data_IF_045171694940
#
_entry.id   IF_045171694940
#
_cell.length_a   1.000
_cell.length_b   1.000
_cell.length_c   1.000
_cell.angle_alpha   90.00
_cell.angle_beta   90.00
_cell.angle_gamma   90.00
#
_symmetry.space_group_name_H-M   'P 1'
#
loop_
_entity.id
_entity.type
_entity.pdbx_description
1 polymer ?
#
# COMPACT_ATOMS: atom_id res chain seq x y z
N UNK A 1 0.06 12.40 -28.07
CA UNK A 1 -0.63 13.32 -27.81
C UNK A 1 -2.12 12.74 -26.82
N UNK A 2 -3.14 13.72 -25.85
CA UNK A 2 -4.65 12.68 -24.87
C UNK A 2 -5.29 13.30 -26.18
N UNK A 3 -5.86 11.74 -26.17
CA UNK A 3 -6.85 11.67 -26.69
C UNK A 3 -7.97 12.31 -26.25
N UNK A 4 -9.51 12.64 -26.60
CA UNK A 4 -10.69 12.95 -26.12
C UNK A 4 -11.88 12.37 -26.58
N UNK A 5 -12.64 12.48 -25.52
CA UNK A 5 -13.79 11.91 -26.15
C UNK A 5 -14.31 13.12 -26.86
N UNK A 6 -15.48 13.06 -27.95
CA UNK A 6 -16.35 14.40 -28.66
C UNK A 6 -17.29 15.06 -27.47
N UNK A 7 -17.90 15.48 -27.40
CA UNK A 7 -18.71 16.30 -26.78
C UNK A 7 -19.89 15.97 -27.58
N UNK A 8 -20.07 16.02 -28.83
CA UNK A 8 -20.85 15.29 -30.05
C UNK A 8 -20.57 13.65 -29.79
N UNK A 9 -21.80 13.48 -28.64
CA UNK A 9 -22.24 12.06 -29.16
C UNK A 9 -22.41 11.25 -30.19
N UNK A 10 -22.12 10.32 -30.38
CA UNK A 10 -22.76 9.47 -31.94
C UNK A 10 -23.82 8.92 -31.83
N UNK A 11 -24.65 8.70 -32.74
CA UNK A 11 -25.80 8.73 -32.82
C UNK A 11 -26.07 7.15 -32.93
N UNK A 12 -25.28 6.45 -32.91
CA UNK A 12 -25.36 4.94 -32.62
C UNK A 12 -24.70 4.40 -31.46
N UNK A 13 -24.28 5.14 -30.58
CA UNK A 13 -23.55 4.67 -29.44
C UNK A 13 -24.49 4.35 -28.40
N UNK A 14 -23.96 2.67 -27.91
CA UNK A 14 -24.49 1.21 -27.31
C UNK A 14 -25.98 1.86 -26.01
N UNK A 15 -25.05 3.44 -25.24
CA UNK A 15 -26.01 3.96 -24.35
C UNK A 15 -27.28 4.54 -24.57
N UNK A 16 -27.25 4.99 -26.09
CA UNK A 16 -28.78 5.76 -27.10
C UNK A 16 -29.64 4.76 -27.01
N UNK A 17 -28.80 3.72 -27.24
CA UNK A 17 -29.71 2.37 -27.75
C UNK A 17 -30.37 1.44 -27.30
N UNK A 18 -29.40 1.22 -26.05
CA UNK A 18 -29.94 0.39 -25.39
C UNK A 18 -29.62 0.32 -23.51
N UNK A 19 -29.54 1.39 -23.29
CA UNK A 19 -29.48 1.91 -22.19
C UNK A 19 -30.83 1.56 -21.18
N UNK A 20 -32.47 1.75 -21.30
CA UNK A 20 -33.40 0.97 -20.67
C UNK A 20 -33.55 -0.39 -21.20
N UNK A 21 -33.04 -1.07 -21.88
CA UNK A 21 -32.64 -2.55 -21.64
C UNK A 21 -31.78 -2.95 -20.64
N UNK A 22 -30.65 -2.73 -20.76
CA UNK A 22 -29.45 -2.82 -19.72
C UNK A 22 -30.18 -2.32 -18.48
N UNK A 23 -31.20 -1.36 -18.45
CA UNK A 23 -31.60 -0.90 -16.95
C UNK A 23 -30.92 0.36 -16.47
N UNK A 24 -31.10 1.51 -16.31
CA UNK A 24 -30.81 2.90 -15.62
C UNK A 24 -30.56 2.20 -14.18
N UNK A 25 -30.56 1.44 -13.40
CA UNK A 25 -30.55 1.06 -11.70
C UNK A 25 -29.64 0.11 -11.65
N UNK A 26 -29.20 -0.28 -13.21
CA UNK A 26 -28.05 -1.23 -12.93
C UNK A 26 -26.99 -0.26 -12.81
N UNK A 27 -25.43 -1.00 -12.45
CA UNK A 27 -24.10 -0.59 -11.99
C UNK A 27 -23.87 0.31 -13.41
N UNK A 28 -24.27 -0.32 -14.23
CA UNK A 28 -23.68 -0.16 -15.74
C UNK A 28 -24.72 0.87 -16.51
N UNK A 29 -25.81 1.02 -16.41
CA UNK A 29 -26.83 1.95 -16.92
C UNK A 29 -26.56 3.42 -15.88
N UNK A 30 -26.04 3.21 -14.55
CA UNK A 30 -25.95 4.02 -13.55
C UNK A 30 -24.46 5.14 -13.87
N UNK A 31 -23.49 3.87 -14.60
CA UNK A 31 -22.56 4.30 -14.51
C UNK A 31 -22.13 5.35 -16.63
N UNK A 32 -23.03 4.88 -17.19
CA UNK A 32 -23.51 5.57 -18.39
C UNK A 32 -23.87 6.80 -18.23
N UNK A 33 -24.98 6.74 -17.12
CA UNK A 33 -25.42 8.46 -16.84
C UNK A 33 -24.30 9.03 -16.22
N UNK A 34 -23.44 8.95 -15.87
CA UNK A 34 -22.41 9.14 -14.47
C UNK A 34 -21.12 9.59 -15.38
N UNK A 35 -20.78 9.11 -16.17
CA UNK A 35 -19.23 8.76 -16.77
C UNK A 35 -18.46 10.01 -16.87
N UNK A 36 -19.22 10.97 -17.65
CA UNK A 36 -18.81 12.40 -18.11
C UNK A 36 -18.41 13.04 -17.01
N UNK A 37 -19.15 13.34 -16.11
CA UNK A 37 -19.43 13.90 -14.46
C UNK A 37 -18.33 13.20 -14.05
N UNK A 38 -17.93 11.75 -13.36
CA UNK A 38 -16.54 11.33 -13.16
C UNK A 38 -15.48 11.35 -13.59
N UNK A 39 -15.07 11.40 -15.16
CA UNK A 39 -13.92 11.43 -15.47
C UNK A 39 -13.92 12.15 -16.50
N UNK A 40 -13.30 13.12 -16.63
CA UNK A 40 -12.99 14.37 -17.91
C UNK A 40 -11.31 14.01 -18.41
N UNK A 41 -11.06 13.81 -19.39
CA UNK A 41 -9.72 13.68 -19.99
C UNK A 41 -9.12 14.26 -19.61
N UNK A 42 -9.21 15.93 -19.65
CA UNK A 42 -8.25 17.08 -19.26
C UNK A 42 -7.61 16.33 -17.38
N UNK A 43 -8.26 15.50 -16.96
CA UNK A 43 -7.90 15.36 -15.35
C UNK A 43 -6.91 14.65 -16.04
N UNK A 44 -6.22 13.99 -16.78
CA UNK A 44 -5.24 12.85 -17.33
C UNK A 44 -4.29 13.51 -17.75
N UNK A 45 -4.67 14.83 -18.37
CA UNK A 45 -3.41 15.02 -19.39
C UNK A 45 -2.10 15.22 -18.91
N UNK A 46 -1.67 15.36 -18.23
CA UNK A 46 -0.22 15.26 -17.80
C UNK A 46 0.37 14.00 -17.71
N UNK A 47 -0.54 12.59 -18.36
CA UNK A 47 0.01 11.33 -18.34
C UNK A 47 0.64 11.54 -19.71
N UNK A 48 0.22 12.23 -20.51
CA UNK A 48 0.58 12.57 -21.94
C UNK A 48 1.54 13.49 -22.48
N UNK A 49 2.25 13.41 -23.38
CA UNK A 49 2.82 14.03 -24.38
C UNK A 49 2.00 15.34 -25.37
N UNK A 50 1.77 16.55 -25.03
CA UNK A 50 1.31 17.70 -25.88
C UNK A 50 1.42 17.32 -27.34
N UNK A 51 2.53 17.06 -27.68
CA UNK A 51 2.93 17.33 -29.34
C UNK A 51 3.75 15.58 -29.86
N UNK A 52 3.51 14.69 -28.99
CA UNK A 52 4.31 13.62 -29.42
C UNK A 52 4.02 12.43 -29.53
N UNK A 53 3.87 11.61 -30.50
CA UNK A 53 3.36 10.59 -30.66
C UNK A 53 1.52 10.51 -30.90
N UNK A 54 0.94 9.18 -31.38
CA UNK A 54 -0.20 9.48 -31.49
C UNK A 54 -1.13 9.64 -30.69
N UNK A 55 -2.74 10.02 -30.69
CA UNK A 55 -3.16 9.97 -29.61
C UNK A 55 -3.58 8.81 -29.00
N UNK A 56 -3.76 9.00 -27.72
CA UNK A 56 -4.35 8.16 -26.86
C UNK A 56 -5.50 7.41 -26.85
N UNK A 57 -5.94 6.10 -26.16
CA UNK A 57 -7.09 5.96 -26.13
C UNK A 57 -8.02 6.70 -24.93
N UNK A 58 -8.82 7.71 -25.18
CA UNK A 58 -9.60 8.69 -24.22
C UNK A 58 -9.07 8.26 -22.26
N UNK A 59 -8.68 8.43 -22.00
CA UNK A 59 -8.33 8.55 -20.21
C UNK A 59 -9.72 8.24 -19.69
N UNK A 60 -10.80 8.61 -20.04
CA UNK A 60 -12.01 9.07 -19.12
C UNK A 60 -12.80 7.57 -19.57
N UNK A 61 -12.64 6.99 -21.02
CA UNK A 61 -12.84 6.10 -21.02
C UNK A 61 -12.26 4.32 -20.55
N UNK A 62 -10.78 4.85 -20.02
CA UNK A 62 -9.76 3.56 -19.75
C UNK A 62 -10.53 3.85 -18.17
N UNK A 63 -10.43 4.86 -17.59
CA UNK A 63 -11.06 4.76 -16.12
C UNK A 63 -12.29 4.14 -15.59
N UNK A 64 -13.13 4.20 -16.88
CA UNK A 64 -14.50 3.70 -16.43
C UNK A 64 -14.63 2.16 -17.07
N UNK A 65 -13.61 1.79 -17.78
CA UNK A 65 -13.12 0.29 -17.82
C UNK A 65 -12.43 -0.19 -16.82
N UNK A 66 -11.84 0.66 -16.35
CA UNK A 66 -11.31 0.03 -14.30
C UNK A 66 -12.15 -0.03 -13.37
N UNK A 67 -13.46 0.70 -13.64
CA UNK A 67 -13.88 0.54 -12.67
C UNK A 67 -15.37 -0.36 -13.09
N UNK A 68 -15.88 -1.06 -14.20
CA UNK A 68 -16.06 -2.27 -14.58
C UNK A 68 -15.48 -3.36 -14.60
N UNK A 69 -14.19 -3.42 -14.48
CA UNK A 69 -13.01 -4.24 -14.27
C UNK A 69 -13.15 -5.23 -13.08
N UNK A 70 -13.09 -4.07 -12.40
CA UNK A 70 -13.63 -3.98 -10.75
C UNK A 70 -14.87 -4.98 -10.01
N UNK A 71 -16.05 -3.97 -10.72
CA UNK A 71 -16.96 -4.26 -10.00
C UNK A 71 -17.31 -5.59 -11.00
N UNK A 72 -16.57 -6.41 -12.03
CA UNK A 72 -17.02 -7.53 -12.74
C UNK A 72 -15.96 -8.65 -11.93
N UNK A 73 -14.75 -8.35 -11.44
CA UNK A 73 -13.97 -9.04 -10.75
C UNK A 73 -13.26 -9.57 -11.94
N UNK A 74 -12.83 -8.94 -13.31
CA UNK A 74 -12.20 -9.51 -14.44
C UNK A 74 -10.93 -9.12 -14.55
N UNK A 75 -10.34 -10.26 -15.10
CA UNK A 75 -8.84 -10.02 -15.52
C UNK A 75 -8.71 -8.70 -16.48
N UNK A 76 -7.04 -8.31 -16.78
CA UNK A 76 -7.21 -6.99 -17.87
C UNK A 76 -7.99 -8.24 -19.19
N UNK A 77 -7.28 -9.44 -19.82
CA UNK A 77 -7.85 -9.91 -20.76
C UNK A 77 -9.40 -9.94 -21.09
N UNK A 78 -10.18 -10.07 -19.92
CA UNK A 78 -11.12 -10.67 -19.84
C UNK A 78 -11.85 -8.84 -20.03
N UNK A 79 -11.20 -7.98 -19.35
CA UNK A 79 -11.59 -6.83 -19.38
C UNK A 79 -11.97 -5.98 -20.59
N UNK A 80 -10.57 -6.40 -21.57
CA UNK A 80 -10.34 -6.29 -22.94
C UNK A 80 -11.75 -7.19 -23.57
N UNK A 81 -12.09 -8.15 -23.55
CA UNK A 81 -12.76 -9.37 -24.67
C UNK A 81 -14.50 -8.68 -23.74
N UNK A 82 -14.86 -7.97 -22.83
CA UNK A 82 -16.09 -7.40 -22.52
C UNK A 82 -16.25 -6.34 -23.41
N UNK A 83 -14.94 -5.09 -22.77
CA UNK A 83 -15.19 -3.88 -23.78
C UNK A 83 -15.27 -4.17 -25.20
N UNK A 84 -14.66 -5.27 -26.04
CA UNK A 84 -14.91 -5.24 -27.29
C UNK A 84 -16.29 -6.35 -27.82
N UNK A 85 -17.12 -7.46 -26.59
CA UNK A 85 -18.22 -8.04 -26.85
C UNK A 85 -19.73 -7.89 -26.10
N UNK A 86 -19.26 -7.44 -24.55
CA UNK A 86 -20.92 -6.86 -23.78
C UNK A 86 -21.24 -5.86 -23.90
N UNK A 87 -22.92 -6.16 -24.18
CA UNK A 87 -23.32 -5.17 -24.61
C UNK A 87 -23.53 -4.23 -23.41
N UNK A 88 -23.67 -4.23 -21.86
CA UNK A 88 -23.74 -3.63 -20.75
C UNK A 88 -22.33 -2.98 -20.85
N UNK A 89 -21.17 -3.50 -20.89
CA UNK A 89 -20.01 -2.71 -21.09
C UNK A 89 -20.12 -1.44 -22.04
N UNK A 90 -20.48 -2.17 -23.49
CA UNK A 90 -20.59 -1.28 -24.58
C UNK A 90 -22.01 0.41 -24.09
N UNK A 91 -22.58 -0.10 -23.16
CA UNK A 91 -23.61 0.92 -22.51
C UNK A 91 -22.93 1.62 -21.21
N UNK A 92 -22.00 1.22 -20.64
CA UNK A 92 -21.47 1.61 -19.46
C UNK A 92 -19.90 2.76 -19.92
N UNK A 93 -19.12 2.68 -21.14
CA UNK A 93 -18.55 2.75 -21.47
C UNK A 93 -18.59 4.09 -22.75
N UNK A 94 -20.16 4.09 -23.49
CA UNK A 94 -20.62 4.82 -24.36
C UNK A 94 -20.04 4.72 -25.28
N UNK A 95 -20.07 3.75 -26.14
CA UNK A 95 -19.10 3.44 -27.31
C UNK A 95 -20.03 2.83 -28.05
N UNK A 96 -19.45 2.83 -29.83
CA UNK A 96 -20.46 2.07 -30.36
C UNK A 96 -20.21 0.29 -30.29
N UNK A 97 -21.52 -0.32 -30.76
CA UNK A 97 -21.57 -2.09 -30.64
C UNK A 97 -20.48 -2.72 -30.82
N UNK A 98 -19.98 -1.90 -32.57
CA UNK A 98 -18.84 -2.68 -33.36
C UNK A 98 -17.80 -1.95 -32.70
N UNK A 99 -17.46 -1.50 -32.05
CA UNK A 99 -16.01 -0.60 -31.58
C UNK A 99 -15.28 -1.55 -30.76
N UNK A 100 -14.25 -1.29 -30.96
CA UNK A 100 -12.81 -2.26 -29.79
C UNK A 100 -12.03 -1.01 -29.46
N UNK A 101 -12.57 -0.79 -28.30
CA UNK A 101 -11.50 1.02 -27.73
C UNK A 101 -10.63 0.84 -27.47
N UNK A 102 -10.15 -0.15 -26.99
CA UNK A 102 -8.51 -0.71 -26.14
C UNK A 102 -7.97 -1.53 -26.01
N UNK A 103 -6.37 -1.88 -26.80
CA UNK A 103 -5.84 -2.91 -26.40
C UNK A 103 -5.78 -3.73 -24.63
N UNK A 104 -4.99 -4.49 -24.13
CA UNK A 104 -4.90 -5.24 -22.65
C UNK A 104 -4.26 -4.41 -22.51
N UNK A 105 -2.42 -4.24 -23.30
CA UNK A 105 -1.83 -3.58 -22.97
C UNK A 105 -1.88 -1.85 -22.32
N UNK A 106 -2.71 -0.94 -23.02
CA UNK A 106 -3.02 0.20 -23.01
C UNK A 106 -3.96 0.50 -21.99
N UNK A 107 -4.92 -0.30 -21.56
CA UNK A 107 -5.17 -0.74 -19.54
C UNK A 107 -4.43 -0.80 -18.71
N UNK A 108 -3.60 -1.59 -18.94
CA UNK A 108 -2.22 -1.72 -17.59
C UNK A 108 -1.42 -0.35 -17.79
N UNK A 109 -1.04 0.08 -19.03
CA UNK A 109 -0.17 1.38 -19.02
C UNK A 109 -0.95 2.40 -18.30
N UNK A 110 -2.14 2.75 -18.67
CA UNK A 110 -3.00 3.52 -17.79
C UNK A 110 -3.03 3.14 -16.67
N UNK A 111 -3.45 1.89 -15.94
CA UNK A 111 -3.32 1.95 -14.48
C UNK A 111 -2.00 2.06 -13.74
N UNK A 112 -1.01 1.49 -14.53
CA UNK A 112 0.44 2.37 -14.31
C UNK A 112 0.74 3.79 -13.55
N UNK A 113 -0.35 4.28 -14.79
CA UNK A 113 0.38 5.96 -14.87
C UNK A 113 -0.65 6.77 -13.96
N UNK A 114 -1.65 6.29 -13.67
CA UNK A 114 -2.23 6.51 -12.32
C UNK A 114 -1.35 6.51 -10.39
N UNK A 115 -0.72 5.16 -10.99
CA UNK A 115 -0.02 5.22 -9.63
C UNK A 115 1.17 6.00 -9.33
N UNK A 116 2.03 6.48 -10.68
CA UNK A 116 2.99 7.11 -11.16
C UNK A 116 3.15 8.67 -10.88
N UNK A 117 1.62 8.97 -10.76
CA UNK A 117 1.38 10.14 -11.15
C UNK A 117 0.33 10.32 -9.64
N UNK A 118 0.12 9.85 -8.74
CA UNK A 118 -0.47 9.89 -7.50
C UNK A 118 -1.99 9.95 -8.08
N UNK A 119 -2.54 9.90 -8.95
CA UNK A 119 -3.90 10.31 -9.87
C UNK A 119 -5.27 9.55 -9.18
N UNK A 120 -5.26 8.44 -8.33
CA UNK A 120 -6.15 7.67 -8.12
C UNK A 120 -6.85 8.55 -6.90
N UNK A 121 -5.61 9.33 -6.44
CA UNK A 121 -6.45 10.03 -5.03
C UNK A 121 -7.47 10.95 -5.37
N UNK A 122 -7.08 11.94 -6.46
CA UNK A 122 -7.94 12.78 -7.23
C UNK A 122 -8.78 12.08 -8.16
N UNK A 123 -9.33 10.93 -8.28
CA UNK A 123 -10.62 10.20 -8.74
C UNK A 123 -11.31 10.13 -7.73
N UNK A 124 -10.87 9.71 -6.50
CA UNK A 124 -11.66 8.95 -5.12
C UNK A 124 -12.29 9.95 -4.95
N UNK A 125 -11.49 11.62 -4.83
CA UNK A 125 -12.15 12.69 -4.33
C UNK A 125 -13.26 13.12 -4.81
N UNK A 126 -12.95 13.03 -6.59
CA UNK A 126 -13.77 13.62 -7.63
C UNK A 126 -15.22 12.92 -7.41
N UNK A 127 -15.19 11.63 -7.27
CA UNK A 127 -16.08 10.54 -6.73
C UNK A 127 -16.82 11.24 -5.39
N UNK A 128 -16.09 11.61 -4.20
CA UNK A 128 -16.91 11.94 -3.35
C UNK A 128 -17.84 13.54 -3.37
N UNK A 129 -17.27 14.21 -3.97
CA UNK A 129 -17.86 15.45 -4.59
C UNK A 129 -19.01 15.49 -5.24
N UNK A 130 -18.45 13.89 -6.90
CA UNK A 130 -19.87 14.26 -6.66
C UNK A 130 -21.46 13.18 -6.06
N UNK A 131 -20.92 12.64 -4.98
CA UNK A 131 -21.61 12.25 -4.35
C UNK A 131 -22.77 13.33 -3.30
N UNK A 132 -21.28 14.46 -3.06
CA UNK A 132 -21.86 15.38 -2.20
C UNK A 132 -23.34 16.20 -3.11
N UNK A 133 -22.79 16.39 -4.27
CA UNK A 133 -23.69 17.26 -5.36
C UNK A 133 -24.73 16.82 -5.44
N UNK A 134 -24.75 15.35 -5.60
CA UNK A 134 -25.85 14.49 -5.66
C UNK A 134 -26.91 14.00 -4.75
N UNK A 135 -26.03 15.05 -3.55
CA UNK A 135 -26.73 14.71 -2.01
C UNK A 135 -27.02 13.18 -1.35
N UNK A 136 -25.44 12.41 -1.35
CA UNK A 136 -25.45 11.33 -0.61
C UNK A 136 -24.58 11.79 0.72
N UNK A 137 -24.10 12.92 0.30
CA UNK A 137 -23.48 13.54 1.95
C UNK A 137 -24.20 15.00 2.24
N UNK A 138 -25.22 14.87 2.65
CA UNK A 138 -26.29 16.04 3.10
C UNK A 138 -26.00 16.78 4.46
N UNK A 139 -25.47 15.72 5.61
CA UNK A 139 -25.23 16.34 6.88
C UNK A 139 -24.29 17.17 7.19
N UNK A 140 -24.74 18.21 8.02
CA UNK A 140 -23.55 18.89 8.27
C UNK A 140 -22.16 18.50 9.52
N UNK A 141 -22.45 17.08 9.58
CA UNK A 141 -21.80 16.12 10.59
C UNK A 141 -22.09 14.66 10.36
N UNK A 142 -20.78 13.93 10.16
CA UNK A 142 -20.86 12.53 9.69
C UNK A 142 -20.59 11.81 11.49
N UNK A 143 -20.94 10.43 10.99
CA UNK A 143 -20.21 9.38 12.05
C UNK A 143 -20.14 8.44 11.22
N UNK A 144 -18.32 8.32 11.52
CA UNK A 144 -17.46 7.15 10.57
C UNK A 144 -17.38 6.03 11.80
N UNK A 145 -17.38 4.96 10.69
CA UNK A 145 -16.71 3.63 11.20
C UNK A 145 -15.50 3.42 10.49
N UNK A 146 -14.12 2.32 11.77
CA UNK A 146 -12.95 2.57 10.68
C UNK A 146 -13.18 0.88 11.29
N UNK A 147 -12.44 0.50 9.67
CA UNK A 147 -11.91 -1.04 9.51
C UNK A 147 -10.66 -0.94 9.29
N UNK A 148 -9.60 -2.06 9.41
CA UNK A 148 -8.87 -2.90 8.27
C UNK A 148 -9.39 -3.90 7.75
N UNK A 149 -8.69 -4.07 6.39
CA UNK A 149 -8.83 -5.61 5.99
C UNK A 149 -7.56 -5.84 4.89
N UNK A 150 -7.52 -6.78 4.76
CA UNK A 150 -5.92 -7.43 3.87
C UNK A 150 -5.84 -7.23 2.39
N UNK A 151 -5.30 -7.03 1.71
CA UNK A 151 -4.59 -7.02 0.44
C UNK A 151 -3.48 -8.15 0.72
N UNK A 152 -4.06 -8.74 -0.33
CA UNK A 152 -2.36 -9.47 -0.75
C UNK A 152 -1.60 -9.19 -1.72
N UNK A 153 -0.41 -8.92 -1.48
CA UNK A 153 0.79 -8.72 -2.06
C UNK A 153 1.12 -9.23 -3.78
N UNK A 154 1.34 -8.87 -4.32
CA UNK A 154 2.10 -9.24 -5.89
C UNK A 154 3.07 -9.82 -5.31
N UNK A 155 3.77 -9.19 -4.64
CA UNK A 155 5.39 -9.34 -4.59
C UNK A 155 6.06 -11.12 -3.88
N UNK A 156 6.57 -11.66 -4.90
CA UNK A 156 7.05 -13.21 -4.44
C UNK A 156 7.78 -13.40 -3.25
N UNK A 157 7.19 -13.52 -2.00
CA UNK A 157 7.54 -14.26 -0.91
C UNK A 157 9.14 -14.78 -1.08
N UNK A 158 10.06 -14.29 -0.38
CA UNK A 158 11.57 -14.98 -0.60
C UNK A 158 12.57 -14.92 0.31
N UNK A 159 12.60 -16.22 0.37
CA UNK A 159 13.68 -16.91 1.99
C UNK A 159 15.17 -16.20 1.26
N UNK A 160 15.70 -15.66 2.37
CA UNK A 160 16.64 -14.68 3.00
C UNK A 160 18.04 -15.09 2.10
N UNK A 161 18.32 -16.13 1.79
CA UNK A 161 19.63 -16.11 0.33
C UNK A 161 18.83 -15.91 -0.51
N UNK A 162 17.56 -16.25 -1.61
CA UNK A 162 17.46 -15.07 -2.82
C UNK A 162 16.51 -13.87 -2.35
N UNK A 163 16.49 -13.49 -1.43
CA UNK A 163 16.18 -12.06 -1.05
C UNK A 163 16.93 -11.11 -0.87
N UNK A 164 18.28 -11.59 -0.45
CA UNK A 164 19.75 -11.16 -0.56
C UNK A 164 20.48 -11.17 -2.19
N UNK A 165 19.75 -11.74 -2.43
CA UNK A 165 20.31 -11.68 -3.80
C UNK A 165 19.27 -10.86 -5.29
N UNK A 166 18.17 -11.28 -4.63
CA UNK A 166 17.46 -10.00 -5.50
C UNK A 166 17.62 -8.56 -5.24
N UNK A 167 17.92 -8.26 -3.86
CA UNK A 167 18.89 -7.01 -3.52
C UNK A 167 19.87 -6.60 -3.79
N UNK A 168 20.66 -7.82 -4.42
CA UNK A 168 22.16 -7.40 -4.95
C UNK A 168 21.71 -7.06 -6.21
N UNK A 169 20.83 -7.65 -7.44
CA UNK A 169 20.69 -7.41 -8.27
C UNK A 169 20.13 -6.04 -8.62
N UNK A 170 19.18 -5.15 -7.58
CA UNK A 170 18.66 -3.94 -7.97
C UNK A 170 19.72 -2.89 -7.50
N UNK A 171 20.64 -3.13 -6.64
CA UNK A 171 22.00 -2.33 -7.16
C UNK A 171 22.44 -2.53 -8.09
N UNK A 172 22.88 -3.98 -8.67
CA UNK A 172 23.67 -4.00 -9.61
C UNK A 172 22.75 -3.37 -10.94
N UNK A 173 21.63 -3.47 -10.67
CA UNK A 173 20.87 -2.53 -12.23
C UNK A 173 21.37 -0.68 -12.09
N UNK A 174 21.50 -0.46 -11.20
CA UNK A 174 21.43 0.98 -10.92
C UNK A 174 22.81 1.26 -10.94
N UNK A 175 23.98 0.58 -10.38
CA UNK A 175 25.66 0.72 -11.22
C UNK A 175 25.81 0.80 -12.55
N UNK A 176 25.08 -0.18 -13.16
CA UNK A 176 24.97 -0.57 -14.84
C UNK A 176 24.28 0.72 -15.34
N UNK A 177 23.29 1.60 -14.86
CA UNK A 177 22.95 2.44 -15.64
C UNK A 177 23.68 3.62 -15.93
N UNK A 178 24.66 3.69 -14.67
CA UNK A 178 25.33 5.01 -14.56
C UNK A 178 26.42 4.35 -15.44
N UNK A 179 27.19 3.36 -15.22
CA UNK A 179 27.61 3.09 -16.84
C UNK A 179 27.40 2.54 -18.29
N UNK A 180 25.67 3.13 -18.37
CA UNK A 180 24.85 2.92 -19.65
C UNK A 180 26.10 1.52 -20.19
N UNK A 181 25.63 0.68 -19.44
CA UNK A 181 25.71 -0.91 -20.09
C UNK A 181 24.59 -1.74 -19.18
N UNK A 182 24.48 -3.09 -20.05
CA UNK A 182 23.37 -3.63 -19.69
C UNK A 182 23.55 -4.38 -18.13
N UNK A 183 23.23 -4.48 -17.28
CA UNK A 183 23.32 -5.57 -15.96
C UNK A 183 23.75 -6.54 -16.45
N UNK A 184 23.89 -7.47 -17.41
CA UNK A 184 24.27 -8.76 -17.61
C UNK A 184 25.90 -8.73 -18.04
N UNK A 185 26.11 -7.50 -18.39
CA UNK A 185 27.65 -7.15 -18.71
C UNK A 185 28.20 -6.63 -17.52
N UNK A 186 27.83 -5.72 -17.03
CA UNK A 186 28.13 -5.25 -15.84
C UNK A 186 28.21 -5.85 -14.83
N UNK A 187 27.57 -6.82 -14.36
CA UNK A 187 27.44 -8.14 -13.68
C UNK A 187 28.19 -8.76 -13.95
N UNK A 188 28.69 -9.82 -15.04
CA UNK A 188 29.29 -10.74 -15.19
C UNK A 188 31.06 -9.78 -15.03
N UNK A 189 31.35 -8.91 -15.59
CA UNK A 189 32.61 -7.98 -15.70
C UNK A 189 32.87 -7.93 -14.18
N UNK A 190 31.85 -7.66 -13.24
CA UNK A 190 32.43 -7.82 -11.75
C UNK A 190 31.93 -8.59 -10.91
N UNK A 191 32.09 -9.80 -11.56
CA UNK A 191 32.01 -11.51 -10.65
C UNK A 191 30.88 -11.59 -10.45
N UNK A 192 29.26 -10.65 -10.30
CA UNK A 192 27.66 -11.27 -9.87
C UNK A 192 27.29 -12.13 -10.66
N UNK A 193 28.10 -12.57 -12.26
CA UNK A 193 26.75 -13.23 -13.17
C UNK A 193 26.24 -14.18 -12.39
N UNK A 194 26.50 -15.28 -11.41
CA UNK A 194 25.65 -16.01 -10.67
C UNK A 194 24.04 -15.18 -10.36
N UNK A 195 24.28 -13.83 -10.09
CA UNK A 195 23.03 -13.60 -9.36
C UNK A 195 21.73 -13.06 -10.58
N UNK A 196 22.33 -13.27 -11.42
CA UNK A 196 21.34 -12.72 -12.68
C UNK A 196 20.80 -13.90 -13.32
N UNK A 197 21.08 -15.18 -12.58
CA UNK A 197 20.18 -16.12 -12.95
C UNK A 197 18.89 -15.97 -12.65
N UNK A 198 17.21 -17.30 -12.71
CA UNK A 198 16.42 -16.98 -12.27
C UNK A 198 16.42 -17.30 -10.69
N UNK A 199 17.14 -17.78 -9.99
CA UNK A 199 17.30 -18.54 -8.30
C UNK A 199 19.14 -18.71 -8.41
N UNK A 200 18.92 -17.82 -7.44
CA UNK A 200 20.70 -18.28 -6.83
C UNK A 200 20.98 -19.69 -6.02
N UNK A 201 19.33 -20.64 -5.52
CA UNK A 201 19.35 -21.61 -5.38
C UNK A 201 19.70 -22.58 -6.08
N UNK A 202 19.07 -22.39 -7.31
CA UNK A 202 19.20 -23.06 -8.30
C UNK A 202 20.69 -23.25 -8.65
N UNK A 203 21.45 -22.05 -8.87
CA UNK A 203 22.60 -22.23 -9.32
C UNK A 203 23.78 -22.97 -8.52
N UNK A 204 23.61 -22.63 -7.07
CA UNK A 204 24.65 -22.91 -6.30
C UNK A 204 24.87 -24.28 -5.95
N UNK A 205 24.18 -24.93 -6.54
CA UNK A 205 24.59 -26.46 -6.74
C UNK A 205 24.93 -26.90 -5.57
N UNK A 206 24.67 -26.84 -4.67
CA UNK A 206 24.85 -27.35 -2.91
C UNK A 206 23.85 -28.51 -2.45
N UNK A 207 24.74 -29.60 -1.49
CA UNK A 207 23.53 -30.14 -0.62
C UNK A 207 23.39 -29.13 0.62
N UNK A 208 21.66 -29.08 0.33
CA UNK A 208 20.83 -28.63 1.20
C UNK A 208 20.63 -29.22 2.43
N UNK A 209 20.80 -30.43 2.89
CA UNK A 209 20.96 -30.84 3.67
C UNK A 209 21.82 -31.17 4.87
N UNK A 210 23.06 -30.34 4.29
CA UNK A 210 24.39 -29.76 4.88
C UNK A 210 24.10 -28.41 5.60
N UNK A 211 24.31 -28.13 7.06
CA UNK A 211 24.43 -27.36 7.36
C UNK A 211 25.58 -26.37 7.20
N UNK A 212 26.79 -26.61 6.88
CA UNK A 212 28.00 -26.15 6.44
C UNK A 212 28.00 -25.63 5.18
N UNK A 213 27.84 -26.54 4.00
CA UNK A 213 27.53 -25.86 2.74
C UNK A 213 26.22 -24.61 2.74
N UNK A 214 25.32 -24.99 3.41
CA UNK A 214 24.39 -23.60 3.42
C UNK A 214 25.07 -22.40 4.13
N UNK A 215 25.55 -22.41 5.40
CA UNK A 215 26.18 -21.39 5.99
C UNK A 215 27.76 -20.96 4.98
N UNK A 216 28.18 -21.58 4.03
CA UNK A 216 29.59 -21.23 3.43
C UNK A 216 28.10 -20.13 2.14
N UNK A 217 27.26 -20.79 1.73
CA UNK A 217 26.85 -20.06 0.58
C UNK A 217 26.27 -18.23 1.09
N UNK A 218 25.88 -18.61 2.31
CA UNK A 218 25.64 -17.48 3.01
C UNK A 218 26.22 -16.73 3.17
N UNK A 219 27.26 -16.86 3.51
CA UNK A 219 28.94 -16.10 3.92
C UNK A 219 29.24 -15.76 2.84
N UNK A 220 29.26 -16.84 0.83
CA UNK A 220 29.58 -16.15 -0.04
C UNK A 220 28.77 -14.83 -0.53
N UNK A 221 27.34 -14.96 -0.17
CA UNK A 221 26.46 -14.31 -0.78
C UNK A 221 26.74 -12.56 0.17
N UNK A 222 27.00 -12.64 1.44
CA UNK A 222 26.34 -11.54 2.47
C UNK A 222 28.15 -11.19 2.12
N UNK A 223 29.55 -11.41 1.70
CA UNK A 223 30.42 -10.88 1.20
C UNK A 223 30.15 -10.01 0.06
N UNK A 224 29.62 -10.62 -0.90
CA UNK A 224 29.81 -9.86 -2.53
C UNK A 224 28.57 -9.02 -2.38
N UNK A 225 27.43 -9.17 -1.34
CA UNK A 225 26.80 -7.41 -0.99
C UNK A 225 27.84 -6.83 -0.61
N UNK A 226 28.52 -6.84 0.47
CA UNK A 226 29.16 -6.10 1.57
C UNK A 226 30.18 -5.47 -0.15
N UNK A 227 30.97 -5.80 -0.63
CA UNK A 227 31.63 -5.48 -1.59
C UNK A 227 30.84 -5.23 -2.88
N UNK A 228 29.93 -5.22 -3.13
CA UNK A 228 28.88 -4.32 -3.89
C UNK A 228 28.26 -2.73 -3.23
N UNK A 229 28.11 -2.63 -2.51
CA UNK A 229 27.68 -1.48 -0.56
C UNK A 229 29.17 -0.29 -1.32
N UNK A 230 29.88 -1.15 -1.00
CA UNK A 230 31.39 -1.03 -1.21
C UNK A 230 31.76 0.35 -2.18
N UNK A 231 31.78 -1.04 -3.55
CA UNK A 231 31.62 -0.32 -5.17
C UNK A 231 30.35 1.17 -4.85
N UNK A 232 29.13 0.93 -4.59
CA UNK A 232 28.24 1.84 -4.39
C UNK A 232 28.81 3.08 -3.93
N UNK A 233 29.54 2.63 -2.79
CA UNK A 233 29.94 4.37 -1.93
C UNK A 233 30.94 4.79 -3.12
N UNK A 234 31.75 4.53 -3.84
CA UNK A 234 33.28 4.67 -4.81
C UNK A 234 32.07 5.69 -5.63
N UNK A 235 31.40 5.00 -6.13
CA UNK A 235 30.20 5.21 -7.19
C UNK A 235 29.48 6.92 -6.90
N UNK A 236 29.06 6.48 -5.85
CA UNK A 236 28.31 7.70 -5.24
C UNK A 236 29.29 9.11 -4.99
N UNK A 237 30.70 8.77 -5.12
CA UNK A 237 31.65 10.00 -4.83
C UNK A 237 32.14 10.52 -5.62
N UNK A 238 31.70 9.70 -7.37
CA UNK A 238 31.79 10.31 -8.08
C UNK A 238 30.93 11.02 -9.17
N UNK A 239 29.25 11.26 -8.12
CA UNK A 239 27.98 11.40 -9.20
C UNK A 239 27.71 13.28 -8.14
N UNK A 240 27.52 13.30 -8.91
CA UNK A 240 26.94 14.98 -8.18
C UNK A 240 25.85 14.71 -6.74
N UNK A 241 25.66 15.46 -5.97
CA UNK A 241 25.22 15.27 -4.45
C UNK A 241 23.17 14.75 -4.90
N UNK A 242 22.66 15.51 -5.87
CA UNK A 242 21.39 16.05 -5.62
C UNK A 242 20.92 14.93 -7.41
N UNK A 243 21.91 14.20 -8.14
CA UNK A 243 21.69 13.65 -9.16
C UNK A 243 20.85 12.10 -9.12
N UNK A 244 19.60 12.35 -9.59
CA UNK A 244 18.69 11.16 -9.90
C UNK A 244 19.54 9.97 -10.21
N UNK A 245 20.61 9.92 -10.29
CA UNK A 245 21.09 8.35 -10.56
C UNK A 245 21.77 8.32 -9.74
N UNK A 246 22.44 8.90 -8.86
CA UNK A 246 22.93 9.26 -7.11
C UNK A 246 22.02 8.85 -6.08
N UNK A 247 20.54 9.39 -6.34
CA UNK A 247 19.34 8.64 -5.41
C UNK A 247 19.66 7.36 -5.53
N UNK A 248 18.92 6.88 -6.82
CA UNK A 248 18.44 5.09 -7.32
C UNK A 248 19.68 4.49 -6.32
N UNK A 249 21.23 4.97 -6.99
CA UNK A 249 22.21 4.09 -5.75
C UNK A 249 21.61 4.09 -4.65
N UNK A 250 21.68 5.13 -4.16
CA UNK A 250 21.48 5.49 -2.14
C UNK A 250 20.11 4.52 -2.10
N UNK A 251 19.20 4.62 -2.63
CA UNK A 251 17.91 3.78 -2.61
C UNK A 251 18.38 2.48 -2.29
N UNK A 252 19.09 1.82 -3.59
CA UNK A 252 19.10 0.40 -3.65
C UNK A 252 20.39 -0.12 -3.03
N UNK A 253 21.54 0.94 -2.48
CA UNK A 253 22.29 0.65 -1.28
C UNK A 253 22.03 -0.19 -0.03
N UNK A 254 20.92 1.48 0.55
CA UNK A 254 20.12 1.62 1.78
C UNK A 254 19.14 0.29 1.81
N UNK A 255 18.43 -0.53 0.61
CA UNK A 255 17.67 -1.65 0.67
C UNK A 255 18.52 -2.85 1.03
N UNK A 256 19.48 -3.16 -0.03
CA UNK A 256 20.39 -3.89 0.11
C UNK A 256 21.24 -4.66 1.94
N UNK A 257 21.43 -3.10 2.56
CA UNK A 257 21.86 -3.13 3.93
C UNK A 257 20.56 -3.21 5.22
N UNK A 258 19.38 -3.17 4.45
CA UNK A 258 18.36 -3.21 5.43
C UNK A 258 18.02 -4.92 5.36
N UNK A 259 18.44 -5.47 4.32
CA UNK A 259 18.19 -7.01 4.20
C UNK A 259 19.27 -7.35 5.07
N UNK A 260 20.40 -7.38 4.76
CA UNK A 260 21.51 -7.86 6.08
C UNK A 260 21.58 -7.73 6.71
N UNK A 261 21.17 -6.46 7.54
CA UNK A 261 20.37 -6.19 8.98
C UNK A 261 19.35 -6.71 9.11
N UNK A 262 18.47 -7.08 8.87
CA UNK A 262 17.38 -8.04 9.04
C UNK A 262 17.38 -9.05 9.20
N UNK A 263 17.91 -9.96 8.49
CA UNK A 263 18.42 -11.41 8.66
C UNK A 263 19.63 -12.17 8.79
N UNK A 264 20.65 -11.67 9.16
CA UNK A 264 21.92 -11.67 9.11
C UNK A 264 22.55 -11.49 10.28
N UNK A 265 23.16 -12.28 11.34
CA UNK A 265 24.58 -11.43 12.25
C UNK A 265 25.59 -12.36 12.13
N UNK A 266 26.59 -11.26 12.32
CA UNK A 266 27.80 -11.44 12.40
C UNK A 266 28.80 -11.77 13.54
N UNK A 267 29.14 -13.19 13.65
CA UNK A 267 29.47 -14.12 15.00
C UNK A 267 30.95 -14.09 14.56
N UNK A 268 32.08 -14.60 15.93
CA UNK A 268 33.17 -14.94 15.76
C UNK A 268 33.55 -15.56 14.66
N UNK A 269 33.08 -16.40 14.35
CA UNK A 269 32.75 -18.04 13.23
C UNK A 269 32.47 -17.54 11.95
N UNK A 270 31.84 -16.50 11.97
CA UNK A 270 31.63 -15.72 10.37
C UNK A 270 30.13 -15.65 10.72
N UNK A 271 29.51 -15.99 9.58
CA UNK A 271 28.26 -15.34 9.12
C UNK A 271 26.53 -16.47 9.53
N UNK A 272 25.88 -16.22 9.98
CA UNK A 272 24.74 -16.93 10.47
C UNK A 272 23.32 -15.58 10.29
N UNK A 273 22.56 -16.72 9.81
CA UNK A 273 21.22 -16.14 10.07
C UNK A 273 20.81 -15.95 11.76
N UNK A 274 19.56 -14.81 12.12
CA UNK A 274 19.11 -14.32 12.97
C UNK A 274 18.45 -15.84 13.63
N UNK A 275 18.00 -16.08 14.42
CA UNK A 275 16.46 -16.96 14.83
C UNK A 275 15.48 -16.04 15.15
N UNK A 276 15.16 -17.03 14.36
CA UNK A 276 13.72 -16.04 14.81
C UNK A 276 13.16 -15.04 13.32
N UNK A 277 12.19 -14.31 13.16
CA UNK A 277 11.48 -13.48 11.89
C UNK A 277 11.41 -12.07 12.89
N UNK A 278 12.37 -10.96 11.93
CA UNK A 278 12.34 -9.55 12.61
C UNK A 278 10.95 -9.38 12.11
N UNK A 279 10.48 -7.88 13.37
CA UNK A 279 9.12 -7.67 13.49
C UNK A 279 8.55 -7.16 12.36
N UNK A 280 9.31 -6.44 11.38
CA UNK A 280 8.99 -5.55 10.48
C UNK A 280 10.25 -6.46 9.20
N UNK A 281 10.02 -7.69 9.08
CA UNK A 281 10.46 -8.17 7.88
C UNK A 281 10.30 -8.23 6.44
N UNK A 282 11.46 -7.23 5.76
CA UNK A 282 10.97 -7.15 4.22
C UNK A 282 10.97 -8.68 3.57
N UNK A 283 9.94 -8.79 2.69
CA UNK A 283 9.65 -10.43 1.74
C UNK A 283 10.33 -10.44 0.76
N UNK A 284 10.31 -8.99 0.11
CA UNK A 284 10.09 -8.83 -1.50
C UNK A 284 11.05 -7.77 -1.70
N UNK A 285 12.19 -7.35 -2.16
CA UNK A 285 12.47 -6.41 -3.07
C UNK A 285 11.99 -5.71 -4.03
N UNK A 286 10.82 -6.17 -4.66
CA UNK A 286 10.02 -5.66 -5.49
C UNK A 286 9.03 -5.57 -4.70
N UNK A 287 8.34 -5.28 -3.61
CA UNK A 287 7.33 -4.76 -3.02
C UNK A 287 8.35 -4.35 -1.75
N UNK A 288 8.91 -3.48 -1.31
CA UNK A 288 9.66 -3.37 0.45
C UNK A 288 8.53 -3.39 1.08
N UNK A 289 7.42 -2.49 0.63
CA UNK A 289 6.50 -2.60 1.84
C UNK A 289 5.65 -3.66 2.28
N UNK A 290 5.26 -4.65 1.59
CA UNK A 290 4.69 -5.80 1.78
C UNK A 290 5.31 -6.03 3.17
N UNK A 291 4.62 -7.06 3.93
CA UNK A 291 4.78 -7.60 5.18
C UNK A 291 4.18 -8.49 5.35
N UNK A 292 4.34 -9.31 6.67
CA UNK A 292 3.90 -10.61 6.87
C UNK A 292 2.32 -9.86 8.12
N UNK A 293 1.15 -9.82 7.19
CA UNK A 293 0.05 -9.92 8.60
C UNK A 293 -1.04 -10.88 9.07
N UNK A 294 -1.71 -11.03 10.22
CA UNK A 294 -2.74 -12.02 10.58
C UNK A 294 -4.09 -11.16 10.25
N UNK A 295 -5.06 -12.28 10.13
CA UNK A 295 -6.20 -12.35 10.25
C UNK A 295 -6.66 -12.78 11.54
N UNK A 296 -6.05 -13.63 11.85
CA UNK A 296 -6.09 -14.81 12.86
C UNK A 296 -4.50 -14.99 13.76
N UNK A 297 -5.00 -15.75 14.81
CA UNK A 297 -3.58 -16.76 15.49
C UNK A 297 -2.89 -17.77 14.00
N UNK A 298 -4.29 -18.21 13.71
CA UNK A 298 -3.89 -19.31 12.65
C UNK A 298 -3.86 -19.12 11.14
N UNK A 299 -4.51 -17.56 10.52
CA UNK A 299 -4.31 -17.22 9.54
C UNK A 299 -3.64 -16.16 9.21
N UNK A 300 -2.37 -16.22 9.06
CA UNK A 300 -1.29 -15.54 7.83
C UNK A 300 -1.77 -15.21 6.61
N UNK A 301 -1.70 -13.91 6.56
CA UNK A 301 -1.37 -13.60 4.86
C UNK A 301 0.02 -12.40 4.60
N UNK A 302 0.26 -12.61 3.48
CA UNK A 302 1.55 -11.83 2.87
C UNK A 302 0.90 -10.51 2.19
N UNK A 303 1.21 -9.30 2.34
CA UNK A 303 0.61 -7.47 1.91
C UNK A 303 0.32 -6.81 2.96
N UNK A 304 -0.52 -5.97 2.58
CA UNK A 304 -0.57 -4.69 3.06
C UNK A 304 -2.54 -5.10 3.59
N UNK A 305 -2.41 -3.55 4.46
CA UNK A 305 -3.81 -3.62 5.20
C UNK A 305 -4.64 -2.44 4.58
N UNK A 306 -5.76 -2.48 4.24
CA UNK A 306 -6.65 -1.50 3.57
C UNK A 306 -7.12 -0.88 5.00
N UNK A 307 -6.47 0.25 5.52
CA UNK A 307 -7.46 1.06 6.70
C UNK A 307 -8.69 1.89 5.43
N UNK A 308 -9.57 1.94 6.29
CA UNK A 308 -11.11 2.60 5.37
C UNK A 308 -11.89 3.29 6.29
N UNK A 309 -12.10 4.49 6.02
CA UNK A 309 -13.19 5.00 6.90
C UNK A 309 -14.76 5.37 5.88
N UNK A 310 -16.01 4.88 6.42
CA UNK A 310 -16.91 4.80 6.20
C UNK A 310 -17.88 5.85 6.21
N UNK A 311 -18.42 6.58 6.47
CA UNK A 311 -19.99 7.31 6.31
C UNK A 311 -21.35 6.12 6.66
N UNK A 312 -21.50 6.09 8.09
CA UNK A 312 -22.28 5.20 8.61
C UNK A 312 -23.87 4.98 8.13
N UNK A 313 -24.25 6.49 7.50
CA UNK A 313 -25.28 6.70 7.00
C UNK A 313 -25.46 6.84 5.70
N UNK A 314 -24.14 7.06 4.84
CA UNK A 314 -24.29 7.14 3.09
C UNK A 314 -23.78 5.37 3.03
N UNK A 315 -23.17 4.77 3.70
CA UNK A 315 -22.30 3.75 3.31
C UNK A 315 -21.18 4.12 2.45
N UNK A 316 -20.88 5.29 2.47
CA UNK A 316 -19.74 5.62 1.18
C UNK A 316 -18.19 5.28 2.14
N UNK A 317 -17.26 5.11 1.32
CA UNK A 317 -15.84 4.86 1.77
C UNK A 317 -15.34 6.51 1.50
N UNK A 318 -15.00 7.09 2.77
CA UNK A 318 -14.90 8.79 2.24
C UNK A 318 -13.29 8.92 2.27
N UNK A 319 -12.22 7.86 3.29
CA UNK A 319 -10.76 8.03 3.39
C UNK A 319 -10.60 6.57 3.26
N UNK A 320 -9.38 6.35 2.70
CA UNK A 320 -8.88 5.19 2.27
C UNK A 320 -7.14 5.56 2.90
N UNK A 321 -6.17 4.30 3.66
CA UNK A 321 -5.36 4.31 4.05
C UNK A 321 -4.57 2.91 3.24
N UNK A 322 -3.40 2.87 3.15
CA UNK A 322 -2.55 1.81 2.98
C UNK A 322 -1.54 1.54 4.03
N UNK A 323 -1.90 0.42 5.21
CA UNK A 323 -0.76 0.28 5.94
C UNK A 323 0.11 -1.20 5.63
N UNK A 324 1.13 -1.16 5.80
CA UNK A 324 1.71 -2.38 5.46
C UNK A 324 0.95 -3.48 6.60
N UNK A 325 1.15 -4.77 6.55
CA UNK A 325 0.35 -5.96 6.65
C UNK A 325 0.29 -6.41 7.88
N UNK A 326 1.64 -6.28 8.81
CA UNK A 326 1.93 -6.04 10.41
C UNK A 326 1.64 -5.08 11.44
N UNK A 327 1.39 -4.05 10.77
CA UNK A 327 0.71 -2.78 10.79
C UNK A 327 -0.40 -3.05 12.31
N UNK A 328 -0.49 -2.31 12.88
CA UNK A 328 -1.98 -2.78 14.23
C UNK A 328 -2.69 -1.70 13.85
N UNK A 329 -4.38 -1.62 13.63
CA UNK A 329 -5.29 -1.16 12.80
C UNK A 329 -5.71 -0.12 13.59
N UNK A 330 -5.08 0.37 14.16
CA UNK A 330 -5.38 1.49 14.88
C UNK A 330 -4.01 2.90 14.39
N UNK A 331 -3.01 2.01 13.71
CA UNK A 331 -2.30 2.88 13.75
C UNK A 331 -2.96 4.12 12.14
N UNK A 332 -2.79 5.46 12.41
CA UNK A 332 -2.95 6.31 11.67
C UNK A 332 -4.44 6.53 11.89
N UNK A 333 -5.40 6.29 12.90
CA UNK A 333 -6.76 6.09 12.64
C UNK A 333 -7.48 7.68 12.79
N UNK A 334 -6.73 8.20 13.57
CA UNK A 334 -6.75 9.89 13.43
C UNK A 334 -6.99 10.59 12.60
N UNK A 335 -5.57 10.49 11.71
CA UNK A 335 -5.14 10.94 10.45
C UNK A 335 -5.93 10.63 9.61
N UNK A 336 -6.62 9.50 9.60
CA UNK A 336 -7.26 9.22 8.28
C UNK A 336 -9.05 9.45 8.22
N UNK A 337 -9.00 10.27 9.67
CA UNK A 337 -10.60 10.72 10.00
C UNK A 337 -10.04 11.67 9.61
N UNK A 338 -9.09 12.43 9.82
CA UNK A 338 -8.91 13.82 9.14
C UNK A 338 -9.40 14.02 7.77
N UNK A 339 -8.72 12.78 7.15
CA UNK A 339 -8.38 12.73 5.85
C UNK A 339 -10.06 12.58 5.90
N UNK A 340 -10.84 11.41 5.91
CA UNK A 340 -12.45 11.84 5.59
C UNK A 340 -13.10 13.28 5.46
N UNK A 341 -12.73 13.89 6.37
CA UNK A 341 -13.30 15.23 6.37
C UNK A 341 -12.73 15.85 5.37
N UNK A 342 -11.11 16.19 4.83
CA UNK A 342 -10.64 16.77 4.20
C UNK A 342 -11.30 16.60 2.94
N UNK A 343 -11.25 15.16 2.67
CA UNK A 343 -12.35 14.56 1.13
C UNK A 343 -13.92 15.10 0.83
N UNK A 344 -14.51 15.18 2.00
CA UNK A 344 -15.90 15.21 2.33
C UNK A 344 -16.39 16.56 2.38
N UNK A 345 -15.21 17.70 2.96
CA UNK A 345 -15.77 18.85 3.03
C UNK A 345 -16.89 18.64 4.47
N UNK A 346 -17.07 17.67 5.17
CA UNK A 346 -17.87 17.33 6.14
C UNK A 346 -17.38 16.58 7.51
N UNK A 347 -17.18 17.35 8.73
CA UNK A 347 -16.82 17.36 10.21
C UNK A 347 -17.20 16.38 10.75
N UNK A 348 -16.39 15.01 11.47
CA UNK A 348 -16.69 13.73 11.69
C UNK A 348 -16.90 14.30 13.21
N UNK A 349 -18.12 14.17 13.97
CA UNK A 349 -17.97 14.31 15.43
C UNK A 349 -17.88 13.04 16.38
N UNK A 350 -18.19 11.62 15.39
CA UNK A 350 -17.61 10.44 16.13
C UNK A 350 -17.10 9.46 14.93
N UNK A 351 -16.01 8.84 15.52
CA UNK A 351 -15.93 7.69 14.86
C UNK A 351 -15.78 6.37 15.93
N UNK A 352 -16.10 5.07 15.24
CA UNK A 352 -16.56 4.10 15.49
C UNK A 352 -15.64 2.93 15.27
N UNK A 353 -14.71 1.81 16.14
CA UNK A 353 -13.80 1.00 15.89
C UNK A 353 -14.24 -0.25 16.81
N UNK A 354 -14.05 -1.49 16.22
CA UNK A 354 -13.99 -2.82 17.06
C UNK A 354 -12.87 -2.06 18.48
N UNK A 355 -12.23 -3.44 19.08
CA UNK A 355 -11.63 -3.73 19.85
C UNK A 355 -10.36 -2.98 19.80
N UNK A 356 -9.49 -3.26 18.56
CA UNK A 356 -8.38 -2.68 18.07
C UNK A 356 -8.28 -1.21 17.90
N UNK A 357 -9.26 -0.40 18.26
CA UNK A 357 -8.98 1.10 18.34
C UNK A 357 -9.50 1.49 19.58
N UNK A 358 -9.49 0.69 20.22
CA UNK A 358 -10.14 0.69 21.70
C UNK A 358 -9.01 1.23 23.07
N UNK A 359 -7.77 1.17 22.69
CA UNK A 359 -6.21 1.73 23.26
C UNK A 359 -6.45 2.75 23.96
N UNK A 360 -5.61 3.34 24.94
CA UNK A 360 -5.63 4.53 25.53
C UNK A 360 -4.87 5.35 24.84
N UNK A 361 -4.33 5.04 23.86
CA UNK A 361 -3.96 6.08 23.31
C UNK A 361 -4.43 6.62 21.96
N UNK A 362 -5.02 5.94 21.78
CA UNK A 362 -5.85 6.33 20.34
C UNK A 362 -6.85 6.74 20.54
N UNK A 363 -7.44 6.68 22.13
CA UNK A 363 -8.93 7.47 22.54
C UNK A 363 -8.07 8.46 23.33
N UNK A 364 -6.81 8.70 23.53
CA UNK A 364 -6.66 10.39 24.01
C UNK A 364 -6.12 11.33 23.02
N UNK A 365 -6.09 10.69 21.37
CA UNK A 365 -5.57 11.39 19.98
C UNK A 365 -7.12 12.46 20.04
N UNK A 366 -8.00 11.25 20.04
CA UNK A 366 -9.05 11.64 19.64
C UNK A 366 -9.68 12.43 20.48
N UNK A 367 -9.50 12.49 21.70
CA UNK A 367 -10.16 13.22 22.64
C UNK A 367 -9.62 14.85 22.75
N UNK A 368 -8.32 14.55 22.52
CA UNK A 368 -7.81 15.93 22.76
C UNK A 368 -7.89 17.46 21.06
N UNK A 369 -8.12 16.20 20.40
CA UNK A 369 -8.80 17.10 19.00
C UNK A 369 -10.42 17.20 19.12
N UNK A 370 -11.06 16.94 20.30
CA UNK A 370 -12.88 16.94 20.54
C UNK A 370 -13.44 16.22 19.65
N UNK A 371 -13.00 14.91 19.52
CA UNK A 371 -13.50 13.67 18.45
C UNK A 371 -14.04 12.69 19.32
N UNK A 372 -15.52 12.13 19.34
CA UNK A 372 -15.91 11.15 20.14
C UNK A 372 -15.18 10.00 19.55
N UNK A 373 -14.34 9.01 20.44
CA UNK A 373 -14.37 7.83 19.68
C UNK A 373 -15.27 6.56 20.63
N UNK A 374 -15.75 5.74 19.65
CA UNK A 374 -16.51 4.46 20.29
C UNK A 374 -16.05 3.39 19.60
N UNK A 375 -15.28 3.07 20.65
CA UNK A 375 -14.53 1.29 20.48
C UNK A 375 -14.68 0.70 21.96
N UNK A 376 -14.36 -0.57 21.87
CA UNK A 376 -14.52 -1.34 22.19
C UNK A 376 -13.13 -1.59 23.41
N UNK A 377 -13.12 -1.64 24.96
CA UNK A 377 -11.68 -1.65 24.96
C UNK A 377 -11.33 -3.08 25.17
N UNK A 378 -9.88 -3.09 24.31
CA UNK A 378 -9.35 -4.73 24.35
C UNK A 378 -9.67 -5.17 25.59
N UNK A 379 -9.86 -6.94 25.47
CA UNK A 379 -9.57 -7.48 26.06
C UNK A 379 -8.65 -7.88 26.91
N UNK A 380 -8.37 -9.20 27.81
CA UNK A 380 -7.32 -8.57 28.91
C UNK A 380 -6.32 -10.07 28.06
N UNK A 381 -5.51 -9.73 28.10
CA UNK A 381 -4.02 -10.03 27.98
C UNK A 381 -3.75 -10.89 29.27
N UNK A 382 -2.78 -12.73 28.58
CA UNK A 382 -3.12 -13.37 29.39
C UNK A 382 -2.09 -13.51 31.61
N UNK A 383 -3.01 -14.72 31.80
CA UNK A 383 -3.08 -14.64 33.47
C UNK A 383 -2.21 -14.32 34.13
N UNK A 384 -0.60 -14.04 32.84
CA UNK A 384 0.62 -14.05 33.97
C UNK A 384 0.97 -12.94 34.94
N UNK A 385 0.35 -11.51 34.49
CA UNK A 385 0.48 -10.43 35.48
C UNK A 385 -1.43 -10.12 35.95
N UNK A 386 -1.36 -9.00 37.01
CA UNK A 386 -2.70 -8.69 37.28
C UNK A 386 -2.76 -8.04 36.52
N UNK A 387 -4.09 -7.71 35.80
CA UNK A 387 -4.87 -6.51 35.49
C UNK A 387 -4.55 -5.45 35.83
N UNK A 388 -4.77 -4.17 35.06
CA UNK A 388 -4.86 -2.55 36.01
C UNK A 388 -6.57 -3.01 36.71
N UNK A 389 -7.41 -3.51 35.88
CA UNK A 389 -8.74 -4.17 36.60
C UNK A 389 -9.18 -4.80 38.51
N UNK A 390 -7.59 -5.36 38.55
CA UNK A 390 -7.47 -5.97 39.48
C UNK A 390 -7.34 -5.26 41.03
N UNK A 391 -6.87 -3.85 40.28
CA UNK A 391 -6.42 -2.75 41.16
C UNK A 391 -7.49 -1.93 41.48
N UNK A 392 -7.68 -1.55 42.80
CA UNK A 392 -8.71 -0.48 43.00
C UNK A 392 -7.81 0.90 43.29
N UNK A 393 -7.64 2.10 41.84
CA UNK A 393 -7.26 2.89 41.80
C UNK A 393 -7.98 3.96 41.99
N UNK A 394 -7.36 5.19 43.31
CA UNK A 394 -8.53 6.00 43.62
C UNK A 394 -7.45 7.35 43.23
N UNK A 395 -8.11 7.92 42.09
CA UNK A 395 -7.17 8.80 41.22
C UNK A 395 -6.93 10.48 42.03
N UNK A 396 -8.09 10.82 42.97
CA UNK A 396 -8.46 11.52 43.56
C UNK A 396 -7.78 11.54 45.38
N UNK A 397 -7.49 10.32 45.80
CA UNK A 397 -6.43 10.26 46.89
C UNK A 397 -5.10 9.73 46.57
N UNK A 398 -5.02 9.78 44.96
CA UNK A 398 -3.64 9.17 44.57
C UNK A 398 -3.09 7.92 45.44
N UNK A 399 -4.02 6.70 45.26
CA UNK A 399 -3.68 5.79 45.97
C UNK A 399 -4.36 4.37 45.27
N UNK A 400 -3.50 3.63 44.94
CA UNK A 400 -3.54 1.95 44.25
C UNK A 400 -3.59 0.97 45.00
N UNK A 401 -4.43 0.04 45.26
CA UNK A 401 -4.56 -0.80 45.99
C UNK A 401 -4.73 -1.97 44.93
N UNK A 402 -3.75 -3.35 45.33
CA UNK A 402 -3.30 -4.37 44.73
C UNK A 402 -4.53 -5.43 44.98
N UNK A 403 -4.50 -6.57 44.03
CA UNK A 403 -5.46 -7.55 44.56
C UNK A 403 -5.41 -8.04 45.88
N UNK A 404 -3.63 -8.28 46.50
CA UNK A 404 -3.31 -8.98 47.89
C UNK A 404 -3.88 -7.86 48.98
N UNK A 405 -5.19 -6.68 48.46
CA UNK A 405 -4.73 -5.44 49.06
C UNK A 405 -3.82 -4.86 50.25
N UNK A 406 -2.57 -4.05 49.19
CA UNK A 406 -1.63 -3.48 49.87
C UNK A 406 -1.84 -2.80 49.20
N UNK A 407 -2.37 -1.47 49.22
CA UNK A 407 -1.80 0.00 49.49
C UNK A 407 -0.87 0.83 49.27
N UNK A 408 -0.18 0.86 47.75
CA UNK A 408 0.66 2.24 47.85
C UNK A 408 -0.02 3.90 46.99
N UNK A 409 0.99 4.85 47.84
CA UNK A 409 0.51 6.13 47.86
C UNK A 409 1.61 6.65 47.09
N UNK A 410 2.75 5.93 46.58
CA UNK A 410 3.76 5.92 46.20
C UNK A 410 3.57 6.22 44.83
N UNK A 411 3.30 7.60 44.17
CA UNK A 411 3.30 7.73 42.67
C UNK A 411 4.47 8.22 42.31
N UNK A 412 5.24 7.21 41.71
CA UNK A 412 6.79 7.41 40.77
C UNK A 412 5.84 7.65 39.24
N UNK A 413 6.32 8.72 38.91
CA UNK A 413 6.32 9.87 37.36
C UNK A 413 7.31 8.89 36.91
N UNK A 414 6.56 6.90 36.18
CA UNK A 414 7.63 6.75 35.40
C UNK A 414 8.10 6.94 34.06
N UNK A 415 9.09 7.58 34.13
CA UNK A 415 9.53 7.97 32.72
C UNK A 415 9.06 9.19 32.22
N UNK A 416 9.88 9.84 31.16
CA UNK A 416 9.48 10.72 29.68
C UNK A 416 8.43 9.88 28.69
N UNK A 417 7.57 9.82 28.50
CA UNK A 417 7.28 9.02 26.76
C UNK A 417 7.16 9.67 26.50
N UNK A 418 7.89 9.63 25.01
CA UNK A 418 8.27 10.35 23.71
C UNK A 418 7.14 9.85 22.73
N UNK A 419 6.18 10.53 22.35
CA UNK A 419 5.34 9.87 21.16
C UNK A 419 6.57 9.75 19.91
N UNK A 420 5.63 9.64 19.03
CA UNK A 420 6.26 9.44 17.47
C UNK A 420 6.53 10.51 16.90
N UNK A 421 5.77 11.45 17.38
CA UNK A 421 6.66 12.68 16.89
C UNK A 421 7.58 13.79 17.80
N UNK A 422 7.54 13.02 18.88
CA UNK A 422 8.73 13.66 20.03
C UNK A 422 8.63 14.29 20.62
N UNK A 423 7.42 14.57 21.17
CA UNK A 423 7.03 15.17 22.50
C UNK A 423 6.61 14.40 23.30
N UNK A 424 7.48 14.88 24.58
CA UNK A 424 7.68 14.25 26.10
C UNK A 424 6.56 14.44 26.73
N UNK A 425 5.32 13.59 26.95
CA UNK A 425 4.39 13.46 28.05
C UNK A 425 5.28 12.86 29.55
N UNK A 426 4.92 13.48 30.57
CA UNK A 426 4.83 13.30 31.73
C UNK A 426 4.11 12.58 32.68
#
# INVERSE_FOLDING_TARGET
MLGERSDQRGLWEADRLYLDHVGRDTFYGLLASLRGRLFRDADFAEFYCPDNGRDSVPPSLLATALLLQSHDKVSDAEAKARADFDLRWKVALGIEVEDRPFAKSTLQVFRAQLILHDKVREVFESSLRLARESGYLKKRSMKVALDTTNILGRGAVKDTCNLLADGIVQLLRTLAAVEKITVKEWGKAQGYGRYLASSIKGEAAIDWSDKRARQTLLAEIVRDADRLLELSRQAQGELTKDGEERQHIVTAAELLGQLLLQDVERVEGGVSLKDGVSRDRMMSVHDPEMRHGHKSSSRRFDGHKAAIVVDTDSQLITAVAVLPGNAPDNLGALELVEQSEANTGVPVQEAMGDAAYGDGATRQTFADVGRKLVARVPGRPDRKHFPKDDFVIDLAAGSCTCPAGQVTHTIVPAGKRTDAAGRVYR
#
